data_IF_990351574954
#
_entry.id   IF_990351574954
#
_cell.length_a   1.000
_cell.length_b   1.000
_cell.length_c   1.000
_cell.angle_alpha   90.00
_cell.angle_beta   90.00
_cell.angle_gamma   90.00
#
_symmetry.space_group_name_H-M   'P 1'
#
loop_
_entity.id
_entity.type
_entity.pdbx_description
1 polymer ?
#
# COMPACT_ATOMS: atom_id res chain seq x y z
N UNK A 1 5.50 55.96 38.56
CA UNK A 1 4.86 54.49 38.05
C UNK A 1 4.17 54.45 36.89
N UNK A 2 4.10 54.97 36.16
CA UNK A 2 3.92 54.86 34.70
C UNK A 2 5.18 53.91 33.61
N UNK A 3 5.95 54.74 34.09
CA UNK A 3 7.33 53.96 33.37
C UNK A 3 7.46 52.32 33.59
N UNK A 4 7.12 51.63 35.17
CA UNK A 4 7.62 50.53 35.41
C UNK A 4 6.91 49.41 34.61
N UNK A 5 4.96 50.12 34.22
CA UNK A 5 4.10 49.52 34.07
C UNK A 5 4.30 49.33 32.23
N UNK A 6 4.71 50.23 31.75
CA UNK A 6 5.26 50.31 30.58
C UNK A 6 6.48 49.47 29.95
N UNK A 7 7.33 49.12 30.75
CA UNK A 7 8.35 48.30 30.85
C UNK A 7 7.89 46.99 30.76
N UNK A 8 6.89 46.46 31.86
CA UNK A 8 6.48 45.39 31.97
C UNK A 8 5.54 44.85 30.57
N UNK A 9 5.05 45.51 29.73
CA UNK A 9 4.38 45.83 29.06
C UNK A 9 5.24 45.37 27.99
N UNK A 10 6.30 45.76 27.68
CA UNK A 10 7.02 45.82 26.56
C UNK A 10 7.81 44.32 26.61
N UNK A 11 8.09 43.66 27.98
CA UNK A 11 8.74 42.37 28.51
C UNK A 11 7.79 41.30 28.09
N UNK A 12 6.53 41.67 28.37
CA UNK A 12 5.51 40.41 27.99
C UNK A 12 5.05 40.61 26.70
N UNK A 13 4.93 41.64 25.94
CA UNK A 13 4.94 41.84 24.08
C UNK A 13 6.01 40.76 23.70
N UNK A 14 7.10 41.20 24.15
CA UNK A 14 8.76 40.60 23.40
C UNK A 14 8.39 39.10 24.23
N UNK A 15 7.82 38.44 25.57
CA UNK A 15 7.82 37.07 25.68
C UNK A 15 7.02 36.02 24.89
N UNK A 16 5.81 37.12 24.71
CA UNK A 16 4.75 36.43 23.43
C UNK A 16 5.29 36.41 22.31
N UNK A 17 6.07 37.34 21.27
CA UNK A 17 6.52 37.45 19.96
C UNK A 17 7.53 35.84 20.22
N UNK A 18 8.09 35.74 21.14
CA UNK A 18 9.26 34.81 21.26
C UNK A 18 8.87 33.53 21.77
N UNK A 19 7.39 33.10 22.10
CA UNK A 19 6.90 32.10 22.41
C UNK A 19 6.53 31.69 20.86
N UNK A 20 5.56 32.69 20.27
CA UNK A 20 4.70 32.46 19.52
C UNK A 20 5.96 31.84 17.76
N UNK A 21 7.09 32.90 17.95
CA UNK A 21 8.19 32.01 17.15
C UNK A 21 8.23 30.93 17.63
N UNK A 22 8.87 30.41 18.65
CA UNK A 22 9.31 29.29 19.16
C UNK A 22 8.17 28.25 18.84
N UNK A 23 7.32 28.65 19.14
CA UNK A 23 6.19 27.40 18.75
C UNK A 23 5.88 27.10 17.18
N UNK A 24 6.03 28.44 16.32
CA UNK A 24 6.17 27.62 14.65
C UNK A 24 7.39 26.88 14.57
N UNK A 25 8.83 27.60 14.97
CA UNK A 25 9.74 27.14 14.84
C UNK A 25 9.78 24.96 15.35
N UNK A 26 9.35 25.14 16.47
CA UNK A 26 8.84 23.88 16.68
C UNK A 26 7.67 22.70 15.50
N UNK A 27 7.29 24.14 15.53
CA UNK A 27 6.06 22.96 14.23
C UNK A 27 7.05 22.62 13.04
N UNK A 28 7.69 23.35 12.88
CA UNK A 28 8.30 23.23 11.38
C UNK A 28 9.51 22.49 11.30
N UNK A 29 10.24 22.44 12.30
CA UNK A 29 10.93 21.12 12.74
C UNK A 29 10.16 19.79 12.68
N UNK A 30 9.11 19.54 13.72
CA UNK A 30 8.39 18.36 13.93
C UNK A 30 8.12 17.53 11.90
N UNK A 31 7.55 18.76 11.61
CA UNK A 31 6.96 18.18 10.03
C UNK A 31 8.39 18.26 9.19
N UNK A 32 9.19 18.49 9.14
CA UNK A 32 10.23 18.20 8.52
C UNK A 32 10.70 16.42 8.80
N UNK A 33 10.88 15.98 10.26
CA UNK A 33 11.37 14.97 10.58
C UNK A 33 10.58 13.82 10.30
N UNK A 34 9.48 14.15 10.56
CA UNK A 34 7.88 13.43 10.07
C UNK A 34 7.89 12.75 8.44
N UNK A 35 8.24 13.92 7.71
CA UNK A 35 8.99 13.83 6.60
C UNK A 35 9.30 12.36 6.25
N UNK A 36 10.94 12.85 6.51
CA UNK A 36 12.07 11.85 6.57
C UNK A 36 11.94 10.73 6.73
N UNK A 37 10.92 10.66 8.16
CA UNK A 37 10.55 9.06 8.78
C UNK A 37 9.47 8.09 7.41
N UNK A 38 8.84 8.97 7.13
CA UNK A 38 7.73 8.90 6.55
C UNK A 38 8.49 7.83 4.88
N UNK A 39 9.02 8.60 4.22
CA UNK A 39 10.04 8.48 3.41
C UNK A 39 10.85 7.08 3.72
N UNK A 40 11.68 6.72 4.85
CA UNK A 40 12.57 6.21 5.16
C UNK A 40 11.78 4.95 5.68
N UNK A 41 10.82 5.29 5.90
CA UNK A 41 9.59 3.60 6.24
C UNK A 41 8.92 3.02 4.94
N UNK A 42 8.54 4.17 3.84
CA UNK A 42 7.77 3.75 2.68
C UNK A 42 9.27 3.09 1.81
N UNK A 43 10.31 3.38 1.60
CA UNK A 43 11.36 2.57 0.89
C UNK A 43 11.67 2.02 1.78
N UNK A 44 11.73 1.61 2.73
CA UNK A 44 12.39 0.23 3.39
C UNK A 44 10.98 -1.14 3.17
N UNK A 45 9.95 -0.36 3.02
CA UNK A 45 8.53 -1.07 2.89
C UNK A 45 8.36 -1.82 1.34
N UNK A 46 8.30 -1.20 0.72
CA UNK A 46 8.70 -1.18 -0.93
C UNK A 46 9.63 -2.05 -0.81
N UNK A 47 11.36 -1.95 -0.18
CA UNK A 47 12.61 -2.84 -0.60
C UNK A 47 12.26 -4.06 -0.45
N UNK A 48 11.35 -4.27 0.76
CA UNK A 48 11.00 -5.64 1.40
C UNK A 48 9.93 -6.09 0.74
N UNK A 49 9.14 -5.47 0.49
CA UNK A 49 8.20 -5.86 -0.55
C UNK A 49 9.27 -6.61 -1.98
N UNK A 50 10.00 -6.08 -2.68
CA UNK A 50 10.69 -6.34 -3.81
C UNK A 50 11.56 -7.59 -3.72
N UNK A 51 11.61 -7.79 -2.73
CA UNK A 51 13.08 -8.83 -2.08
C UNK A 51 12.05 -10.41 -1.46
N UNK A 52 10.82 -10.31 -1.92
CA UNK A 52 9.62 -11.49 -0.87
C UNK A 52 8.94 -11.56 -2.57
N UNK A 53 8.52 -10.37 -3.29
CA UNK A 53 7.41 -10.63 -4.41
C UNK A 53 8.43 -10.91 -5.91
N UNK A 54 9.81 -10.47 -6.13
CA UNK A 54 10.36 -10.67 -7.30
C UNK A 54 10.86 -12.14 -7.19
N UNK A 55 11.31 -12.80 -6.31
CA UNK A 55 11.70 -14.59 -5.93
C UNK A 55 10.39 -14.90 -6.17
N UNK A 56 9.16 -14.72 -5.49
CA UNK A 56 8.00 -15.31 -5.19
C UNK A 56 7.39 -15.66 -7.08
N UNK A 57 7.52 -14.46 -7.52
CA UNK A 57 6.90 -14.39 -9.23
C UNK A 57 7.71 -15.21 -10.03
N UNK A 58 9.07 -15.20 -10.00
CA UNK A 58 9.61 -16.14 -10.53
C UNK A 58 9.44 -17.38 -10.57
N UNK A 59 9.60 -18.48 -8.98
CA UNK A 59 9.37 -19.46 -8.70
C UNK A 59 7.13 -19.85 -8.92
N UNK A 60 6.80 -19.15 -8.78
CA UNK A 60 5.21 -19.24 -9.44
C UNK A 60 5.30 -18.97 -11.25
N UNK A 61 6.11 -18.83 -12.22
CA UNK A 61 6.24 -18.69 -12.89
C UNK A 61 6.86 -20.27 -13.88
N UNK A 62 7.93 -20.57 -12.90
CA UNK A 62 8.60 -21.88 -13.06
C UNK A 62 7.45 -23.06 -12.60
N UNK A 63 6.52 -22.86 -11.65
CA UNK A 63 5.65 -24.03 -11.41
C UNK A 63 4.45 -23.77 -12.37
N UNK A 64 4.51 -22.88 -13.37
CA UNK A 64 3.24 -22.44 -14.56
C UNK A 64 3.72 -23.59 -15.98
N UNK A 65 4.98 -23.16 -16.06
CA UNK A 65 5.86 -23.84 -17.38
C UNK A 65 6.30 -25.57 -16.96
N UNK A 66 5.72 -25.83 -15.53
CA UNK A 66 6.07 -27.32 -15.36
C UNK A 66 7.59 -27.80 -14.79
N UNK A 67 8.06 -26.61 -14.85
CA UNK A 67 9.69 -26.64 -14.64
C UNK A 67 10.10 -26.91 -12.84
N UNK A 68 9.46 -26.71 -12.18
CA UNK A 68 9.16 -26.98 -10.57
C UNK A 68 7.86 -27.58 -9.96
N UNK A 69 8.24 -28.22 -8.74
CA UNK A 69 7.44 -29.11 -8.35
C UNK A 69 6.48 -28.21 -7.69
N UNK A 70 5.24 -28.51 -7.89
CA UNK A 70 4.30 -27.72 -6.57
C UNK A 70 4.03 -27.64 -5.30
N UNK A 71 4.84 -29.14 -5.44
CA UNK A 71 5.02 -29.40 -3.27
C UNK A 71 6.01 -28.84 -2.89
N UNK A 72 7.14 -28.02 -3.28
CA UNK A 72 8.46 -27.31 -2.78
C UNK A 72 7.60 -25.93 -3.04
N UNK A 73 7.42 -25.92 -3.84
CA UNK A 73 6.78 -23.92 -4.18
C UNK A 73 5.63 -23.83 -3.34
N UNK A 74 5.24 -24.90 -2.85
CA UNK A 74 3.77 -24.79 -1.48
C UNK A 74 4.32 -24.00 -0.48
N UNK A 75 5.63 -24.98 -0.45
CA UNK A 75 6.73 -24.00 1.46
C UNK A 75 6.97 -23.01 0.87
N UNK A 76 7.25 -22.61 0.03
CA UNK A 76 8.21 -20.87 -0.62
C UNK A 76 6.68 -20.06 -0.59
N UNK A 77 5.75 -20.34 -1.25
CA UNK A 77 4.32 -19.34 -0.55
C UNK A 77 4.01 -19.47 0.46
N UNK A 78 4.21 -20.13 1.21
CA UNK A 78 3.54 -19.97 2.64
C UNK A 78 4.83 -19.35 3.34
N UNK A 79 6.08 -19.13 3.11
CA UNK A 79 6.95 -18.63 3.72
C UNK A 79 6.75 -17.04 3.61
N UNK A 80 6.45 -16.72 2.05
CA UNK A 80 6.83 -15.11 1.58
C UNK A 80 4.88 -14.60 1.82
N UNK A 81 3.84 -15.35 2.15
CA UNK A 81 2.83 -15.69 2.56
C UNK A 81 2.92 -14.70 3.50
N UNK A 82 3.63 -15.40 5.02
CA UNK A 82 4.16 -14.85 6.18
C UNK A 82 4.51 -13.88 6.13
N UNK A 83 6.01 -13.37 5.35
CA UNK A 83 6.67 -12.84 5.41
C UNK A 83 6.16 -10.99 4.59
N UNK A 84 5.26 -11.25 3.95
CA UNK A 84 4.09 -10.13 3.26
C UNK A 84 2.88 -10.01 3.96
N UNK A 85 2.66 -10.71 5.30
CA UNK A 85 1.43 -10.31 6.55
C UNK A 85 2.24 -9.32 7.58
N UNK A 86 3.48 -9.41 8.07
CA UNK A 86 4.26 -9.10 8.56
C UNK A 86 4.90 -7.86 8.17
N UNK A 87 5.19 -7.46 6.66
CA UNK A 87 5.33 -6.59 6.18
C UNK A 87 3.74 -5.64 5.92
N UNK A 88 2.76 -6.24 5.80
CA UNK A 88 1.58 -5.41 6.21
C UNK A 88 0.98 -4.62 7.90
N UNK A 89 1.90 -5.59 8.64
CA UNK A 89 1.66 -4.87 9.57
C UNK A 89 2.94 -3.50 9.47
N UNK A 90 3.78 -3.88 9.58
CA UNK A 90 4.98 -2.88 9.60
C UNK A 90 4.55 -1.27 8.43
N UNK A 91 4.22 -1.67 6.86
CA UNK A 91 3.29 -0.80 6.66
C UNK A 91 2.38 0.39 7.55
N UNK A 92 0.91 -0.71 7.83
CA UNK A 92 0.18 0.20 9.27
C UNK A 92 0.80 0.82 10.33
N UNK A 93 1.99 0.58 10.30
CA UNK A 93 2.63 1.19 11.75
C UNK A 93 3.80 2.38 11.26
N UNK A 94 3.81 2.76 10.14
CA UNK A 94 4.30 3.78 9.18
C UNK A 94 2.67 5.19 9.64
N UNK A 95 4.01 6.26 10.39
CA UNK A 95 3.20 7.27 10.93
C UNK A 95 3.71 8.72 10.20
N UNK A 96 2.43 8.95 9.29
CA UNK A 96 2.53 10.16 7.89
C UNK A 96 1.81 11.35 8.37
N UNK A 97 2.18 12.60 8.11
CA UNK A 97 2.00 13.44 8.38
C UNK A 97 0.43 13.62 7.77
N UNK A 98 -0.58 14.60 8.45
CA UNK A 98 -2.31 14.00 8.14
C UNK A 98 -2.24 14.48 6.58
N UNK A 99 -1.25 15.46 5.61
CA UNK A 99 -1.81 15.55 4.65
C UNK A 99 -1.27 14.63 3.58
N UNK A 100 -0.43 13.19 3.98
CA UNK A 100 0.12 12.15 3.49
C UNK A 100 -0.62 10.92 3.85
N UNK A 101 -1.44 10.79 4.53
CA UNK A 101 -1.92 10.04 5.47
C UNK A 101 -2.39 8.90 3.84
N UNK A 102 -2.89 9.17 3.01
CA UNK A 102 -3.83 8.86 1.73
C UNK A 102 -2.77 8.02 0.81
N UNK A 103 -1.81 8.50 1.24
CA UNK A 103 -0.96 8.05 0.61
C UNK A 103 -0.22 6.75 1.35
N UNK A 104 -0.24 6.72 2.80
CA UNK A 104 -0.05 5.47 3.70
C UNK A 104 -0.64 4.82 2.91
N UNK A 105 -1.86 5.00 2.96
CA UNK A 105 -2.94 3.98 3.62
C UNK A 105 -3.02 3.52 1.82
N UNK A 106 -2.66 3.79 0.90
CA UNK A 106 -2.58 3.41 -0.50
C UNK A 106 -1.29 2.70 -0.27
N UNK A 107 0.24 2.53 0.28
CA UNK A 107 0.80 1.91 0.51
C UNK A 107 0.47 0.45 1.17
N UNK A 108 -0.59 0.69 2.20
CA UNK A 108 -1.24 -0.37 3.04
C UNK A 108 -2.13 -1.22 2.13
N UNK A 109 -3.04 -0.47 1.35
CA UNK A 109 -3.64 -1.64 0.47
C UNK A 109 -2.90 -2.15 -0.50
N UNK A 110 -1.78 -1.75 -1.30
CA UNK A 110 -1.02 -2.62 -2.35
C UNK A 110 -0.31 -3.66 -1.45
N UNK A 111 0.03 -3.42 -0.40
CA UNK A 111 0.49 -4.48 0.08
C UNK A 111 -0.37 -5.32 0.42
N UNK A 112 -1.55 -5.35 1.08
CA UNK A 112 -2.62 -6.34 1.82
C UNK A 112 -3.25 -7.06 0.33
N UNK A 113 -3.21 -6.17 -1.07
CA UNK A 113 -3.54 -6.66 -2.08
C UNK A 113 -1.83 -8.13 -2.61
N UNK A 114 -1.50 -7.26 -2.21
CA UNK A 114 0.14 -8.65 -2.30
C UNK A 114 0.29 -10.28 -1.36
N UNK A 115 -0.44 -9.70 -0.67
CA UNK A 115 -1.20 -10.92 0.70
C UNK A 115 -1.93 -11.67 0.23
N UNK A 116 -3.37 -10.83 -0.78
CA UNK A 116 -4.43 -11.40 -0.81
C UNK A 116 -3.77 -12.23 -2.14
N UNK A 117 -3.04 -11.56 -3.33
CA UNK A 117 -2.56 -12.29 -4.51
C UNK A 117 -1.60 -13.45 -4.54
N UNK A 118 -0.29 -13.77 -3.11
CA UNK A 118 -0.40 -14.92 -2.26
C UNK A 118 -0.78 -16.19 -2.63
N UNK A 119 -1.94 -15.53 -1.24
CA UNK A 119 -3.06 -16.65 -0.91
C UNK A 119 -3.70 -17.05 -2.33
N UNK A 120 -3.90 -16.61 -2.94
CA UNK A 120 -4.58 -17.50 -4.75
C UNK A 120 -3.60 -17.95 -5.12
N UNK A 121 -2.52 -17.14 -5.26
CA UNK A 121 -1.73 -18.63 -5.81
C UNK A 121 -1.48 -19.89 -5.04
N UNK A 122 -1.18 -19.52 -3.80
CA UNK A 122 -1.14 -20.54 -3.04
C UNK A 122 -2.39 -21.70 -2.68
N UNK A 123 -2.86 -21.16 -3.50
CA UNK A 123 -4.15 -22.02 -2.99
C UNK A 123 -4.55 -22.43 -4.47
N UNK A 124 -3.60 -22.41 -5.64
CA UNK A 124 -3.86 -22.82 -7.00
C UNK A 124 -2.63 -23.90 -6.90
N UNK A 125 -1.28 -23.48 -6.28
CA UNK A 125 -0.39 -24.36 -5.98
C UNK A 125 -0.94 -25.66 -5.41
N UNK A 126 -1.62 -25.41 -4.32
CA UNK A 126 -2.32 -26.86 -3.54
C UNK A 126 -3.42 -27.23 -4.39
N UNK A 127 -4.26 -26.91 -5.26
CA UNK A 127 -4.90 -27.32 -6.13
C UNK A 127 -4.58 -28.60 -7.44
N UNK A 128 -3.22 -27.90 -7.64
CA UNK A 128 -2.10 -28.21 -8.50
C UNK A 128 -1.24 -30.08 -7.82
N UNK A 129 -1.00 -29.50 -7.16
CA UNK A 129 -0.50 -30.64 -6.11
C UNK A 129 -1.56 -31.80 -5.92
N UNK A 130 -2.78 -31.41 -5.93
CA UNK A 130 -3.81 -32.90 -5.63
C UNK A 130 -4.56 -33.05 -6.95
N UNK A 131 -4.67 -32.05 -7.68
CA UNK A 131 -5.26 -32.46 -8.48
C UNK A 131 -4.47 -33.30 -10.34
N UNK A 132 -4.39 -34.88 -10.61
CA UNK A 132 -3.32 -35.25 -11.33
C UNK A 132 -4.10 -35.33 -12.58
N UNK A 133 -5.67 -34.70 -12.47
CA UNK A 133 -6.69 -34.86 -13.95
C UNK A 133 -7.92 -34.09 -14.05
N UNK A 134 -8.64 -33.30 -13.02
CA UNK A 134 -9.64 -32.25 -13.22
C UNK A 134 -9.60 -30.92 -12.57
N UNK A 135 -8.54 -30.55 -11.75
CA UNK A 135 -8.63 -29.12 -11.32
C UNK A 135 -7.91 -28.05 -12.23
N UNK A 136 -7.12 -28.63 -13.01
CA UNK A 136 -5.94 -27.92 -14.17
C UNK A 136 -6.12 -26.70 -14.11
N UNK A 137 -7.13 -26.67 -14.81
CA UNK A 137 -7.38 -25.15 -15.44
C UNK A 137 -7.85 -24.07 -14.48
N UNK A 138 -8.49 -24.37 -13.43
CA UNK A 138 -8.88 -23.58 -11.93
C UNK A 138 -7.58 -23.17 -11.50
N UNK A 139 -6.95 -24.34 -11.16
CA UNK A 139 -5.52 -24.53 -10.49
C UNK A 139 -4.80 -23.01 -11.44
N UNK A 140 -4.70 -23.10 -12.70
CA UNK A 140 -3.75 -22.47 -13.43
C UNK A 140 -4.18 -21.28 -13.84
N UNK A 141 -5.13 -20.71 -13.74
CA UNK A 141 -6.07 -19.55 -13.63
C UNK A 141 -5.80 -18.78 -11.99
N UNK A 142 -5.84 -19.88 -10.96
CA UNK A 142 -5.71 -18.93 -9.96
C UNK A 142 -4.39 -18.51 -9.29
N UNK A 143 -3.19 -19.38 -10.37
CA UNK A 143 -1.60 -19.43 -10.05
C UNK A 143 -1.70 -17.89 -10.81
N UNK A 144 -2.20 -17.79 -12.01
CA UNK A 144 -2.02 -16.87 -12.81
C UNK A 144 -2.41 -15.19 -12.45
N UNK A 145 -3.34 -15.73 -12.12
CA UNK A 145 -4.22 -13.96 -11.19
C UNK A 145 -3.46 -13.76 -10.22
N UNK A 146 -3.22 -14.70 -8.86
CA UNK A 146 -2.16 -14.89 -8.19
C UNK A 146 -0.96 -13.68 -8.14
N UNK A 147 -0.01 -14.37 -9.33
CA UNK A 147 0.98 -13.70 -10.13
C UNK A 147 1.04 -12.28 -10.37
N UNK A 148 -0.18 -12.05 -11.26
CA UNK A 148 -0.53 -10.90 -12.13
C UNK A 148 -0.48 -10.07 -10.59
N UNK A 149 -1.25 -10.36 -9.61
CA UNK A 149 -1.67 -9.29 -8.60
C UNK A 149 -0.58 -9.09 -7.89
N UNK A 150 0.35 -9.85 -7.80
CA UNK A 150 1.72 -9.66 -7.21
C UNK A 150 2.36 -8.67 -7.99
N UNK A 151 2.69 -8.93 -9.14
CA UNK A 151 3.55 -7.70 -9.93
C UNK A 151 2.52 -6.58 -9.75
N UNK A 152 1.17 -6.52 -10.35
CA UNK A 152 0.73 -4.79 -9.46
C UNK A 152 0.85 -4.60 -8.47
N UNK A 153 1.03 -5.09 -7.44
CA UNK A 153 1.15 -5.01 -6.06
C UNK A 153 2.50 -4.03 -5.91
N UNK A 154 3.41 -4.89 -6.58
CA UNK A 154 5.29 -4.38 -6.86
C UNK A 154 5.39 -3.36 -7.69
N UNK A 155 4.42 -3.21 -8.59
CA UNK A 155 4.56 -2.17 -9.49
C UNK A 155 4.24 -0.56 -8.56
N UNK A 156 2.95 -1.02 -8.20
CA UNK A 156 2.26 0.22 -7.48
C UNK A 156 2.60 0.33 -6.20
N UNK A 157 3.50 -0.31 -5.20
CA UNK A 157 4.49 -0.18 -4.33
C UNK A 157 5.71 1.13 -4.81
N UNK A 158 6.51 0.24 -6.01
CA UNK A 158 7.31 1.23 -6.61
C UNK A 158 6.64 2.71 -6.96
N UNK A 159 5.94 3.42 -7.38
CA UNK A 159 5.01 4.19 -7.75
C UNK A 159 4.80 5.09 -6.61
N UNK A 160 4.41 4.69 -5.38
CA UNK A 160 4.24 5.11 -4.31
C UNK A 160 5.70 5.70 -3.82
N UNK A 161 6.64 5.08 -3.97
CA UNK A 161 7.56 5.16 -3.53
C UNK A 161 8.25 6.47 -4.10
N UNK A 162 8.34 6.14 -5.83
CA UNK A 162 9.03 7.42 -6.18
C UNK A 162 8.15 8.89 -5.66
N UNK A 163 6.81 8.78 -5.63
CA UNK A 163 6.02 9.94 -5.48
C UNK A 163 6.18 10.61 -3.94
N UNK A 164 6.46 9.61 -2.95
CA UNK A 164 6.71 10.33 -2.00
C UNK A 164 8.13 10.55 -1.78
N UNK A 165 9.27 9.93 -2.39
CA UNK A 165 10.68 10.59 -2.37
C UNK A 165 10.80 11.73 -2.96
N UNK A 166 10.07 12.15 -3.83
CA UNK A 166 9.78 13.68 -4.78
C UNK A 166 9.39 14.23 -3.97
N UNK A 167 8.50 14.01 -3.04
CA UNK A 167 8.21 15.63 -2.07
C UNK A 167 9.26 16.05 -1.15
N UNK A 168 8.80 17.60 -1.39
CA UNK A 168 9.95 18.15 -0.39
C UNK A 168 8.76 18.62 0.91
N UNK A 169 9.33 19.04 1.99
CA UNK A 169 8.86 19.92 2.72
C UNK A 169 7.71 21.23 2.93
N UNK A 170 8.23 21.93 1.37
CA UNK A 170 6.99 22.80 1.13
C UNK A 170 5.95 22.57 0.39
N UNK A 171 6.41 21.34 -0.30
CA UNK A 171 4.62 20.52 -1.05
C UNK A 171 4.01 19.83 -0.19
N UNK A 172 4.32 19.46 0.84
CA UNK A 172 3.69 18.69 2.07
C UNK A 172 2.66 20.04 2.69
N UNK A 173 3.63 21.05 2.76
CA UNK A 173 3.01 22.08 3.72
C UNK A 173 1.75 22.87 2.35
N UNK A 174 1.99 23.07 1.42
CA UNK A 174 0.81 23.29 0.36
C UNK A 174 0.07 22.34 0.16
N UNK A 175 0.01 21.15 0.55
CA UNK A 175 -1.02 19.88 0.46
C UNK A 175 -2.25 20.96 0.97
N UNK A 176 -3.57 20.74 0.94
CA UNK A 176 -4.89 21.25 1.89
C UNK A 176 -4.75 19.46 2.75
N UNK A 177 -4.86 19.61 3.91
CA UNK A 177 -5.12 18.40 4.76
C UNK A 177 -7.05 17.98 4.70
N UNK A 178 -6.69 17.08 4.17
CA UNK A 178 -8.24 16.21 3.74
C UNK A 178 -8.76 16.68 5.10
N UNK A 179 -9.83 17.47 4.75
CA UNK A 179 -11.19 17.34 6.04
C UNK A 179 -11.83 15.71 5.73
N UNK A 180 -11.49 15.74 6.96
CA UNK A 180 -12.28 13.96 7.62
C UNK A 180 -13.61 13.97 7.04
N UNK A 181 -13.99 13.52 5.94
CA UNK A 181 -15.20 12.81 5.59
C UNK A 181 -15.23 12.48 3.73
N UNK A 182 -13.81 12.47 3.25
CA UNK A 182 -14.16 12.28 1.80
C UNK A 182 -14.42 10.26 2.06
N UNK A 183 -15.83 10.40 2.26
CA UNK A 183 -16.10 8.85 1.91
C UNK A 183 -15.10 8.67 0.61
N UNK A 184 -14.91 7.30 0.79
CA UNK A 184 -14.08 6.78 -0.24
C UNK A 184 -15.69 6.24 -0.94
N UNK A 185 -15.87 7.00 -1.78
CA UNK A 185 -16.88 7.38 -3.20
C UNK A 185 -16.75 5.46 -3.30
N UNK A 186 -18.04 5.17 -3.48
CA UNK A 186 -18.67 3.61 -4.00
C UNK A 186 -17.74 3.81 -5.02
N UNK A 187 -16.45 1.88 -5.10
CA UNK A 187 -15.95 2.06 -6.46
C UNK A 187 -17.15 2.01 -7.38
N UNK A 188 -17.25 2.89 -8.43
CA UNK A 188 -18.52 2.99 -9.02
C UNK A 188 -18.70 1.36 -9.78
N UNK A 189 -19.21 0.44 -9.54
CA UNK A 189 -19.69 -0.88 -10.67
C UNK A 189 -19.46 -0.41 -11.83
N UNK A 190 -18.78 -0.96 -12.84
CA UNK A 190 -19.13 -0.35 -13.84
C UNK A 190 -20.14 -0.82 -14.05
N UNK A 191 -20.98 -0.11 -15.00
CA UNK A 191 -22.51 -0.62 -15.68
C UNK A 191 -22.77 -2.12 -16.32
N UNK A 192 -23.09 -2.91 -15.20
CA UNK A 192 -23.15 -4.45 -15.95
C UNK A 192 -24.18 -3.85 -17.70
N UNK A 193 -23.57 -4.32 -18.60
CA UNK A 193 -24.28 -4.26 -19.86
C UNK A 193 -24.87 -5.64 -19.76
N UNK A 194 -26.38 -5.44 -19.51
CA UNK A 194 -27.50 -6.52 -19.31
C UNK A 194 -27.46 -6.48 -20.48
N UNK A 195 -27.23 -5.97 -21.95
CA UNK A 195 -27.54 -6.56 -23.09
C UNK A 195 -26.95 -7.82 -23.94
N UNK A 196 -25.60 -8.39 -22.68
CA UNK A 196 -25.64 -9.38 -23.42
C UNK A 196 -25.51 -10.90 -23.17
N UNK A 197 -26.92 -10.98 -22.43
CA UNK A 197 -27.69 -12.04 -21.86
C UNK A 197 -28.85 -12.24 -22.72
N UNK A 198 -27.97 -12.24 -24.46
CA UNK A 198 -28.91 -13.32 -25.72
C UNK A 198 -29.18 -14.95 -25.01
N UNK A 199 -30.78 -14.64 -24.72
CA UNK A 199 -31.45 -15.71 -24.20
C UNK A 199 -31.55 -16.48 -25.64
N UNK A 200 -30.79 -17.19 -26.03
CA UNK A 200 -31.02 -18.27 -27.05
C UNK A 200 -32.27 -19.05 -27.16
N UNK A 201 -33.35 -18.73 -27.48
CA UNK A 201 -34.46 -19.25 -27.17
C UNK A 201 -34.51 -21.08 -27.78
N UNK A 202 -34.62 -22.38 -27.43
CA UNK A 202 -34.44 -23.26 -27.91
C UNK A 202 -35.29 -24.03 -29.07
N UNK A 203 -35.21 -24.48 -30.14
CA UNK A 203 -36.24 -24.44 -31.52
C UNK A 203 -37.27 -25.44 -30.82
N UNK A 204 -38.75 -24.79 -31.73
CA UNK A 204 -39.70 -25.85 -31.02
C UNK A 204 -39.84 -27.08 -31.69
N UNK A 205 -40.37 -28.19 -30.85
CA UNK A 205 -39.95 -29.85 -31.45
C UNK A 205 -41.42 -29.80 -32.53
#
# INVERSE_FOLDING_TARGET
>A
MTGTLLWLLAIAALALVAAIVLRRMARLAGGTHDLEHLKTGVVAVNQRLAEVVDPLTAHLDEVRRGSRDPVEASVEVASALAALRDLSKQARSIKAPPALADRTKQLVWEVDRAVRAADMAGHGIGQLGRARQVGGIEAQTALKRGTLGLRHARAAGTRIMISVAKLTPLDVRAMPVPSGSARFGAIATPPVDEDLIGVEEPPPT
#
